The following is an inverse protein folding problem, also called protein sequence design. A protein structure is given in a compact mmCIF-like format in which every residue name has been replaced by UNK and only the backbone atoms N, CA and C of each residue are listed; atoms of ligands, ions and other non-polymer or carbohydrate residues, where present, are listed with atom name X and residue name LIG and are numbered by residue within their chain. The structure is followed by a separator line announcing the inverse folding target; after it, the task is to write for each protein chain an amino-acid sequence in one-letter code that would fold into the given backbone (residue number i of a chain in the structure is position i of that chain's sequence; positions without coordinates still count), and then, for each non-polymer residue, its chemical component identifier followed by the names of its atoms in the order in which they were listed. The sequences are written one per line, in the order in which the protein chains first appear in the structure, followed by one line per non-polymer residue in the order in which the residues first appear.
data_IF_329650160811
#
_entry.id   IF_329650160811
#
_cell.length_a   1.000
_cell.length_b   1.000
_cell.length_c   1.000
_cell.angle_alpha   90.00
_cell.angle_beta   90.00
_cell.angle_gamma   90.00
#
_symmetry.space_group_name_H-M   'P 1'
#
loop_
_entity.id
_entity.type
_entity.pdbx_description
1 polymer ?
#
# COMPACT_ATOMS: atom_id res chain seq x y z
N UNK A 1 26.01 -34.07 -4.88
CA UNK A 1 24.81 -33.33 -4.28
C UNK A 1 24.27 -32.24 -5.07
N UNK A 2 23.65 -31.87 -5.82
CA UNK A 2 23.95 -30.27 -6.38
C UNK A 2 22.75 -29.71 -5.02
N UNK A 3 23.44 -28.48 -4.42
CA UNK A 3 22.70 -27.68 -3.35
C UNK A 3 21.81 -26.85 -4.76
N UNK A 4 20.33 -27.18 -4.83
CA UNK A 4 19.41 -26.17 -5.42
C UNK A 4 20.10 -25.45 -5.49
N UNK A 5 20.32 -23.99 -6.37
CA UNK A 5 20.68 -22.24 -6.05
C UNK A 5 19.70 -22.00 -5.45
N UNK A 6 19.50 -20.83 -4.27
CA UNK A 6 18.84 -19.98 -3.84
C UNK A 6 17.55 -19.73 -4.65
N UNK A 7 18.03 -19.50 -5.82
CA UNK A 7 17.50 -18.77 -7.51
C UNK A 7 16.36 -19.93 -7.63
N UNK A 8 16.98 -20.94 -8.05
CA UNK A 8 15.88 -22.00 -8.38
C UNK A 8 15.02 -22.48 -7.18
N UNK A 9 14.73 -21.79 -6.16
CA UNK A 9 14.16 -22.68 -5.14
C UNK A 9 13.20 -21.00 -5.28
N UNK A 10 13.28 -19.70 -5.48
CA UNK A 10 12.55 -18.92 -5.62
C UNK A 10 11.65 -19.11 -6.94
N UNK A 11 12.18 -19.28 -8.21
CA UNK A 11 11.48 -19.66 -9.25
C UNK A 11 10.24 -20.94 -9.48
N UNK A 12 10.14 -21.61 -8.18
CA UNK A 12 8.80 -22.35 -7.83
C UNK A 12 7.94 -22.00 -6.86
N UNK A 13 8.69 -20.86 -6.04
CA UNK A 13 7.87 -20.04 -4.98
C UNK A 13 6.93 -19.86 -5.51
N UNK A 14 5.86 -19.87 -4.84
CA UNK A 14 4.25 -19.47 -5.30
C UNK A 14 4.28 -17.48 -5.00
N UNK A 15 5.51 -17.10 -4.27
CA UNK A 15 5.25 -15.36 -3.55
C UNK A 15 6.52 -15.03 -4.64
N UNK A 16 7.37 -15.78 -5.83
CA UNK A 16 7.72 -15.53 -6.51
C UNK A 16 8.37 -14.05 -7.27
N UNK A 17 6.75 -13.48 -7.85
CA UNK A 17 6.40 -12.28 -8.66
C UNK A 17 6.52 -11.39 -7.99
N UNK A 18 5.53 -11.93 -6.70
CA UNK A 18 5.07 -10.56 -5.70
C UNK A 18 6.99 -9.78 -4.96
N UNK A 19 7.78 -11.21 -4.72
CA UNK A 19 8.73 -10.95 -4.39
C UNK A 19 9.58 -9.76 -5.51
N UNK A 20 9.61 -10.38 -6.76
CA UNK A 20 10.17 -9.33 -7.75
C UNK A 20 9.72 -7.94 -8.03
N UNK A 21 8.25 -7.49 -7.65
CA UNK A 21 8.10 -6.68 -7.19
C UNK A 21 8.04 -5.48 -6.65
N UNK A 22 8.36 -6.56 -5.02
CA UNK A 22 9.13 -5.84 -3.94
C UNK A 22 10.15 -5.68 -4.00
N UNK A 23 11.73 -5.90 -4.81
CA UNK A 23 12.71 -5.88 -5.17
C UNK A 23 12.56 -4.70 -6.46
N UNK A 24 12.29 -4.74 -7.42
CA UNK A 24 11.43 -3.33 -8.36
C UNK A 24 11.52 -1.95 -7.53
N UNK A 25 10.48 -2.21 -6.68
CA UNK A 25 10.24 -1.03 -6.08
C UNK A 25 11.34 -0.60 -4.98
N UNK A 26 12.15 -1.55 -4.28
CA UNK A 26 13.02 -1.54 -3.49
C UNK A 26 14.18 -0.63 -4.44
N UNK A 27 14.46 -1.14 -5.46
CA UNK A 27 15.61 -0.64 -6.52
C UNK A 27 15.26 0.78 -6.86
N UNK A 28 13.75 0.80 -7.15
CA UNK A 28 13.46 2.60 -7.73
C UNK A 28 13.35 3.93 -6.84
N UNK A 29 13.49 3.00 -5.27
CA UNK A 29 13.63 3.69 -4.01
C UNK A 29 15.15 4.18 -3.20
N UNK A 30 16.27 3.30 -4.12
CA UNK A 30 17.38 3.04 -3.97
C UNK A 30 17.92 4.14 -5.26
N UNK A 31 17.48 3.87 -6.32
CA UNK A 31 18.06 4.88 -7.63
C UNK A 31 17.46 6.56 -7.17
N UNK A 32 15.91 6.52 -6.62
CA UNK A 32 15.45 7.59 -6.86
C UNK A 32 16.58 8.37 -5.03
N UNK A 33 16.96 7.75 -3.91
CA UNK A 33 17.36 7.93 -3.12
C UNK A 33 19.00 8.56 -3.84
N UNK A 34 19.62 7.89 -4.65
CA UNK A 34 21.00 8.24 -5.44
C UNK A 34 21.19 9.09 -5.98
N UNK A 35 20.26 9.50 -6.64
CA UNK A 35 19.68 10.72 -7.26
C UNK A 35 20.03 11.88 -6.03
N UNK A 36 18.47 12.21 -5.40
CA UNK A 36 18.50 12.78 -4.17
C UNK A 36 19.93 12.86 -3.57
N UNK A 37 20.64 12.65 -3.21
CA UNK A 37 21.85 12.49 -2.39
C UNK A 37 22.90 13.40 -3.25
N UNK A 38 22.83 13.00 -4.67
CA UNK A 38 23.63 13.69 -5.75
C UNK A 38 23.59 15.64 -5.76
N UNK A 39 22.20 15.49 -5.87
CA UNK A 39 21.97 17.14 -6.05
C UNK A 39 21.94 17.71 -5.33
N UNK A 40 21.54 16.59 -3.72
CA UNK A 40 21.83 17.53 -2.30
C UNK A 40 23.35 18.26 -2.18
N UNK A 41 24.28 17.09 -2.60
CA UNK A 41 25.75 17.83 -2.40
C UNK A 41 26.06 18.95 -2.88
N UNK A 42 25.67 18.71 -4.85
CA UNK A 42 26.18 19.56 -5.39
C UNK A 42 24.91 21.05 -5.36
N UNK A 43 24.59 21.12 -4.35
CA UNK A 43 23.52 22.59 -4.42
C UNK A 43 22.84 22.95 -5.71
N UNK A 44 22.25 22.19 -5.59
CA UNK A 44 20.88 22.36 -6.94
C UNK A 44 19.48 23.44 -6.06
N UNK A 45 19.41 24.19 -6.91
CA UNK A 45 18.33 24.25 -6.64
C UNK A 45 17.37 24.15 -5.81
N UNK A 46 16.33 24.63 -4.81
CA UNK A 46 15.56 24.21 -3.58
C UNK A 46 14.44 23.80 -4.11
N UNK A 47 13.72 23.93 -5.66
CA UNK A 47 12.72 23.40 -5.96
C UNK A 47 12.84 22.04 -6.56
N UNK A 48 14.44 21.84 -7.57
CA UNK A 48 14.68 20.78 -7.14
C UNK A 48 14.73 19.93 -6.83
N UNK A 49 15.55 19.76 -5.85
CA UNK A 49 16.08 18.99 -4.52
C UNK A 49 14.69 18.62 -4.29
N UNK A 50 13.44 19.59 -3.89
CA UNK A 50 11.84 19.19 -3.37
C UNK A 50 11.42 18.33 -4.22
N UNK A 51 11.48 18.48 -5.46
CA UNK A 51 10.87 17.39 -6.10
C UNK A 51 11.44 16.27 -6.11
N UNK A 52 12.78 16.01 -6.35
CA UNK A 52 13.54 14.73 -6.06
C UNK A 52 12.77 14.31 -5.03
N UNK A 53 12.99 14.92 -3.41
CA UNK A 53 12.69 14.54 -2.13
C UNK A 53 10.80 14.20 -2.65
N UNK A 54 10.51 14.63 -3.24
CA UNK A 54 9.41 13.89 -3.31
C UNK A 54 9.14 12.73 -4.02
N UNK A 55 9.03 12.86 -4.95
CA UNK A 55 9.84 11.58 -6.22
C UNK A 55 10.34 10.48 -4.63
N UNK A 56 11.37 10.24 -3.65
CA UNK A 56 11.97 9.19 -3.09
C UNK A 56 10.95 8.75 -2.26
N UNK A 57 10.02 10.18 -1.68
CA UNK A 57 9.05 9.49 -0.20
C UNK A 57 7.75 8.89 -1.14
N UNK A 58 7.33 8.88 -1.98
CA UNK A 58 6.77 8.44 -2.96
C UNK A 58 7.38 6.85 -3.49
N UNK A 59 8.73 6.42 -3.77
CA UNK A 59 9.55 5.33 -4.16
C UNK A 59 9.05 4.52 -2.91
N UNK A 60 9.66 4.99 -1.58
CA UNK A 60 9.52 4.94 -0.24
C UNK A 60 8.71 4.49 -0.30
N UNK A 61 6.95 4.86 0.05
CA UNK A 61 6.05 4.37 0.11
C UNK A 61 5.67 3.05 -0.35
N UNK A 62 6.27 3.18 -1.73
CA UNK A 62 5.31 2.02 -2.64
C UNK A 62 6.66 0.72 -2.21
N UNK A 63 7.30 1.01 -2.07
CA UNK A 63 8.51 0.17 -1.54
C UNK A 63 7.89 -0.56 0.27
N UNK A 64 7.64 -0.02 1.12
CA UNK A 64 7.67 -0.12 2.17
C UNK A 64 5.68 -1.03 2.07
N UNK A 65 4.89 -0.27 1.83
CA UNK A 65 3.79 -0.66 1.41
C UNK A 65 3.64 -2.26 0.93
N UNK A 66 4.25 -2.74 -0.56
CA UNK A 66 4.60 -3.72 -1.12
C UNK A 66 5.44 -4.60 -0.08
N UNK A 67 6.39 -4.09 0.36
CA UNK A 67 6.78 -5.45 1.29
C UNK A 67 6.11 -5.81 2.89
N UNK A 68 5.30 -4.85 3.11
CA UNK A 68 4.24 -5.44 4.35
C UNK A 68 3.81 -6.35 4.16
N UNK A 69 2.46 -5.96 2.69
CA UNK A 69 1.75 -6.47 1.88
C UNK A 69 2.44 -7.77 1.64
N UNK A 70 3.40 -7.90 0.92
CA UNK A 70 4.52 -9.24 1.07
C UNK A 70 4.33 -10.30 2.01
N UNK A 71 4.39 -9.89 3.40
CA UNK A 71 5.19 -10.26 4.43
C UNK A 71 3.86 -10.88 4.94
N UNK A 72 2.42 -9.92 4.91
CA UNK A 72 1.33 -10.43 5.17
C UNK A 72 0.71 -11.58 4.71
N UNK A 73 0.81 -11.33 3.05
CA UNK A 73 0.75 -12.75 2.84
C UNK A 73 1.03 -14.06 2.64
N UNK A 74 2.31 -13.23 2.99
CA UNK A 74 3.52 -14.74 3.29
C UNK A 74 3.04 -16.04 4.51
N UNK A 75 2.72 -14.48 5.89
CA UNK A 75 2.25 -15.43 7.22
C UNK A 75 1.03 -15.89 7.06
N UNK A 76 -0.36 -15.62 6.24
CA UNK A 76 -1.19 -15.81 6.44
C UNK A 76 -1.42 -17.45 5.35
N UNK A 77 -0.31 -17.36 4.44
CA UNK A 77 -0.25 -18.44 3.67
C UNK A 77 0.41 -19.29 4.36
N UNK A 78 1.15 -19.16 5.26
CA UNK A 78 1.89 -20.47 6.30
C UNK A 78 0.96 -21.00 6.86
N UNK A 79 0.28 -22.25 6.53
CA UNK A 79 -0.71 -23.30 7.16
C UNK A 79 0.10 -24.50 8.65
N UNK A 80 -0.10 -24.81 9.41
CA UNK A 80 0.52 -25.75 9.96
C UNK A 80 1.49 -26.50 9.96
N UNK A 81 1.94 -26.47 8.57
CA UNK A 81 3.35 -27.37 8.06
C UNK A 81 3.81 -26.63 7.02
N UNK A 82 4.36 -24.96 7.10
CA UNK A 82 4.92 -24.52 6.24
C UNK A 82 6.40 -25.46 5.78
N UNK A 83 7.13 -25.64 4.94
CA UNK A 83 8.48 -25.91 4.68
C UNK A 83 9.30 -24.49 5.53
N UNK A 84 10.11 -25.25 6.29
CA UNK A 84 10.96 -24.30 7.12
C UNK A 84 12.18 -23.33 6.52
N UNK A 85 12.59 -24.13 5.48
CA UNK A 85 13.90 -23.71 4.10
C UNK A 85 12.85 -22.53 3.38
N UNK A 86 11.96 -22.49 2.98
CA UNK A 86 11.10 -21.63 2.65
C UNK A 86 10.50 -20.68 3.51
N UNK A 87 10.14 -20.86 4.54
CA UNK A 87 9.93 -19.63 5.30
C UNK A 87 10.97 -19.23 6.04
N UNK A 88 11.97 -19.50 5.95
CA UNK A 88 13.18 -19.02 6.37
C UNK A 88 13.60 -18.16 5.30
N UNK A 89 13.93 -18.32 3.84
CA UNK A 89 14.18 -17.63 3.06
C UNK A 89 13.28 -16.06 2.65
N UNK A 90 11.72 -16.40 3.11
CA UNK A 90 10.70 -15.43 3.19
C UNK A 90 11.27 -14.35 4.16
N UNK A 91 11.95 -14.88 5.43
CA UNK A 91 11.93 -13.92 6.69
C UNK A 91 13.73 -13.46 5.78
N UNK A 92 14.38 -13.76 5.48
CA UNK A 92 15.92 -13.18 4.96
C UNK A 92 15.44 -12.48 3.71
N UNK A 93 14.67 -12.68 3.02
CA UNK A 93 14.19 -11.70 2.02
C UNK A 93 13.41 -9.95 2.53
N UNK A 94 12.52 -10.23 3.85
CA UNK A 94 12.07 -9.43 4.40
C UNK A 94 12.96 -8.58 4.94
N UNK A 95 14.08 -9.06 5.89
CA UNK A 95 14.75 -8.63 6.30
C UNK A 95 16.17 -7.25 6.19
N UNK A 96 15.82 -8.41 4.37
CA UNK A 96 16.98 -7.73 3.65
C UNK A 96 16.43 -6.19 3.03
N UNK A 97 15.07 -5.94 2.46
CA UNK A 97 14.34 -5.15 1.88
C UNK A 97 14.48 -3.92 3.42
N UNK A 98 13.78 -4.61 4.32
CA UNK A 98 13.72 -3.76 5.70
C UNK A 98 14.86 -2.56 5.73
N UNK A 99 16.23 -3.58 5.58
CA UNK A 99 17.41 -2.78 6.37
C UNK A 99 17.52 -1.77 4.67
N UNK A 100 17.31 -1.69 4.04
CA UNK A 100 17.37 -0.66 2.58
C UNK A 100 16.71 -0.20 2.99
N UNK A 101 15.21 -0.04 3.25
CA UNK A 101 14.55 1.13 3.62
C UNK A 101 14.44 1.64 4.82
N UNK A 102 14.91 1.07 5.43
CA UNK A 102 15.53 1.10 7.21
C UNK A 102 16.54 2.48 6.77
N UNK A 103 17.50 2.59 6.26
CA UNK A 103 18.78 3.31 5.91
C UNK A 103 18.64 4.60 4.82
N UNK A 104 17.40 4.44 3.99
CA UNK A 104 16.73 5.52 3.65
C UNK A 104 16.19 6.34 4.35
N UNK A 105 15.06 5.71 5.54
CA UNK A 105 14.29 6.46 6.03
C UNK A 105 15.43 7.25 6.97
N UNK A 106 16.32 6.82 7.50
CA UNK A 106 17.23 7.31 8.39
C UNK A 106 17.91 8.49 7.61
N UNK A 107 18.35 8.21 6.39
CA UNK A 107 18.62 9.46 5.39
C UNK A 107 17.69 10.75 5.25
N UNK A 108 16.54 10.57 5.09
CA UNK A 108 15.53 11.59 4.75
C UNK A 108 15.61 11.98 6.50
N UNK A 109 15.19 11.31 7.17
CA UNK A 109 15.08 11.81 8.54
C UNK A 109 16.12 13.13 9.47
N UNK A 110 17.23 12.36 8.92
CA UNK A 110 18.21 13.31 9.06
C UNK A 110 18.29 14.80 8.29
N UNK A 111 17.95 14.55 7.04
CA UNK A 111 18.30 15.60 6.05
C UNK A 111 17.06 16.84 6.54
N UNK A 112 16.03 16.38 6.62
CA UNK A 112 14.38 17.10 7.56
C UNK A 112 14.84 17.62 9.01
N UNK A 113 15.63 16.62 9.85
CA UNK A 113 15.47 17.39 11.23
C UNK A 113 16.73 18.71 11.34
N UNK A 114 17.57 18.12 10.45
CA UNK A 114 19.20 19.07 10.08
C UNK A 114 18.27 20.77 9.40
N UNK A 115 17.46 20.93 8.91
CA UNK A 115 16.61 21.99 8.22
C UNK A 115 15.51 22.57 8.74
N UNK A 116 15.29 22.46 10.21
CA UNK A 116 14.01 22.73 11.03
C UNK A 116 13.01 22.81 10.31
N UNK A 117 12.78 22.20 9.38
CA UNK A 117 11.73 21.40 8.62
C UNK A 117 11.07 20.14 9.43
N UNK A 118 9.76 20.80 9.65
CA UNK A 118 8.72 19.42 9.78
C UNK A 118 8.86 18.00 9.88
N UNK A 119 8.71 16.90 10.77
CA UNK A 119 8.81 15.52 10.46
C UNK A 119 8.29 15.41 8.93
N UNK A 120 8.53 14.02 8.45
CA UNK A 120 8.70 13.75 7.36
C UNK A 120 6.88 13.64 6.94
N UNK A 121 6.36 14.38 6.09
CA UNK A 121 5.10 14.55 5.93
C UNK A 121 4.76 14.29 4.15
N UNK A 122 4.42 13.04 5.07
CA UNK A 122 4.05 11.57 3.52
C UNK A 122 2.75 12.37 2.52
N UNK A 123 2.12 13.36 3.77
CA UNK A 123 0.76 13.96 2.71
C UNK A 123 0.82 15.75 2.86
N UNK A 124 1.04 16.14 2.20
CA UNK A 124 1.40 18.00 2.02
C UNK A 124 -0.05 18.49 1.76
N UNK A 125 -1.09 18.18 2.94
CA UNK A 125 -2.47 18.67 3.07
C UNK A 125 -2.60 20.11 3.35
N UNK A 126 -3.65 21.12 3.37
CA UNK A 126 -3.65 22.00 4.18
C UNK A 126 -4.72 21.55 4.84
N UNK A 127 -5.57 22.86 5.99
CA UNK A 127 -6.44 21.90 6.77
C UNK A 127 -8.02 21.70 6.07
N UNK A 128 -8.15 22.83 5.54
CA UNK A 128 -9.21 22.49 4.60
C UNK A 128 -8.81 21.20 3.83
N UNK A 129 -7.81 20.80 2.81
CA UNK A 129 -7.80 19.54 2.35
C UNK A 129 -7.93 18.65 3.32
N UNK A 130 -7.38 18.71 4.39
CA UNK A 130 -7.67 17.61 5.31
C UNK A 130 -8.38 17.25 5.90
N UNK A 131 -9.66 18.16 6.22
CA UNK A 131 -11.03 18.05 6.31
C UNK A 131 -11.75 17.72 5.64
N UNK A 132 -11.60 18.01 4.20
CA UNK A 132 -12.35 17.27 3.11
C UNK A 132 -11.67 16.03 3.31
N UNK A 133 -10.57 15.55 3.30
CA UNK A 133 -10.39 14.24 2.87
C UNK A 133 -11.09 13.20 4.77
N UNK A 134 -11.01 13.86 5.79
CA UNK A 134 -11.07 13.41 6.77
C UNK A 134 -13.62 13.43 6.46
N UNK A 135 -13.96 14.36 5.90
CA UNK A 135 -14.85 14.41 5.36
C UNK A 135 -15.27 13.21 4.61
N UNK A 136 -14.50 12.99 3.58
CA UNK A 136 -14.73 11.94 2.34
C UNK A 136 -14.36 10.35 3.00
N UNK A 137 -13.56 10.35 3.97
CA UNK A 137 -12.91 8.77 4.31
C UNK A 137 -14.05 8.68 5.24
N UNK A 138 -15.06 9.33 6.34
CA UNK A 138 -16.00 9.59 7.41
C UNK A 138 -17.47 9.11 6.71
N UNK A 139 -17.55 9.11 4.89
CA UNK A 139 -18.87 9.08 4.35
C UNK A 139 -19.57 9.98 4.58
N UNK A 140 -19.10 11.83 5.49
CA UNK A 140 -20.01 12.46 5.52
C UNK A 140 -20.10 13.56 4.11
N UNK A 141 -19.94 13.18 2.92
CA UNK A 141 -19.72 14.29 2.11
C UNK A 141 -21.75 14.51 1.80
N UNK A 142 -21.67 15.76 2.30
CA UNK A 142 -22.45 16.82 1.90
C UNK A 142 -22.21 17.11 0.32
N UNK A 143 -22.54 16.16 -0.61
CA UNK A 143 -23.13 16.54 -2.14
C UNK A 143 -24.10 18.16 -2.13
N UNK A 144 -23.09 19.10 -2.41
CA UNK A 144 -23.61 20.70 -2.21
C UNK A 144 -24.76 20.12 -3.19
N UNK A 145 -26.29 20.47 -2.51
CA UNK A 145 -27.40 20.64 -3.09
C UNK A 145 -27.38 21.61 -4.45
N UNK A 146 -27.22 20.91 -5.60
CA UNK A 146 -27.60 20.95 -6.83
C UNK A 146 -29.12 21.99 -6.66
N UNK A 147 -28.82 23.24 -6.29
CA UNK A 147 -30.45 23.82 -6.39
C UNK A 147 -31.70 22.94 -7.06
N UNK A 148 -32.75 22.27 -6.17
CA UNK A 148 -33.88 21.92 -6.58
C UNK A 148 -34.76 23.23 -6.93
N UNK A 149 -34.30 23.28 -8.53
CA UNK A 149 -35.42 24.00 -9.17
C UNK A 149 -35.97 22.70 -10.26
N UNK A 150 -37.36 22.31 -9.85
CA UNK A 150 -38.05 21.66 -10.53
C UNK A 150 -37.63 20.39 -11.68
N UNK A 151 -37.56 19.36 -11.01
CA UNK A 151 -38.21 18.29 -11.58
C UNK A 151 -39.05 17.34 -10.89
N UNK A 152 -40.38 17.80 -11.10
CA UNK A 152 -41.80 16.96 -11.05
C UNK A 152 -41.81 15.01 -10.05
N UNK A 153 -42.32 15.45 -9.09
CA UNK A 153 -43.10 14.51 -8.15
C UNK A 153 -43.05 12.99 -9.11
N UNK A 154 -42.15 12.25 -8.73
CA UNK A 154 -41.69 10.60 -8.94
C UNK A 154 -42.45 10.26 -7.53
N UNK A 155 -43.55 9.18 -7.31
CA UNK A 155 -44.31 8.95 -6.00
C UNK A 155 -43.21 7.22 -5.77
N UNK A 156 -42.95 7.48 -4.71
CA UNK A 156 -42.30 6.86 -4.15
C UNK A 156 -43.20 4.65 -4.06
N UNK A 157 -43.04 4.02 -4.48
CA UNK A 157 -43.61 3.06 -4.44
C UNK A 157 -43.22 2.21 -3.21
N UNK A 158 -44.14 1.88 -2.28
CA UNK A 158 -44.35 1.44 -0.87
C UNK A 158 -43.92 0.63 -0.46
N UNK A 159 -43.43 0.12 1.01
CA UNK A 159 -43.52 -0.79 1.46
C UNK A 159 -44.55 -1.79 1.34
N UNK A 160 -43.87 -3.38 0.92
CA UNK A 160 -44.81 -4.22 1.06
C UNK A 160 -44.14 -5.06 1.92
N UNK A 161 -44.85 -4.99 3.14
CA UNK A 161 -45.29 -6.17 4.12
C UNK A 161 -45.65 -7.26 3.22
N UNK A 162 -45.61 -8.51 3.77
CA UNK A 162 -46.41 -9.44 4.00
C UNK A 162 -46.32 -11.14 3.97
N UNK A 163 -46.01 -12.39 4.70
CA UNK A 163 -46.83 -13.33 4.76
C UNK A 163 -45.93 -14.59 4.44
N UNK A 164 -46.01 -14.77 5.85
CA UNK A 164 -45.64 -16.15 6.05
C UNK A 164 -46.72 -16.98 4.79
N UNK A 165 -46.40 -18.10 4.21
CA UNK A 165 -47.19 -19.78 4.79
C UNK A 165 -46.21 -20.65 3.83
N UNK A 166 -46.19 -21.70 4.84
CA UNK A 166 -46.08 -23.45 4.49
C UNK A 166 -46.64 -23.69 3.38
N UNK A 167 -46.20 -24.52 2.34
CA UNK A 167 -46.95 -26.13 1.74
C UNK A 167 -45.64 -26.79 1.85
N UNK A 168 -46.27 -28.08 1.63
CA UNK A 168 -45.84 -29.56 2.02
C UNK A 168 -45.67 -30.02 0.11
N UNK A 169 -44.80 -31.27 0.95
CA UNK A 169 -45.47 -32.44 -0.53
C UNK A 169 -44.32 -32.63 -1.66
N UNK A 170 -43.63 -33.68 -1.84
CA UNK A 170 -43.94 -34.87 -1.91
C UNK A 170 -43.07 -36.01 -2.87
N UNK A 171 -42.20 -36.26 -1.97
CA UNK A 171 -41.74 -37.90 -3.17
C UNK A 171 -41.36 -37.99 -4.53
N UNK A 172 -40.22 -38.27 -4.98
CA UNK A 172 -39.91 -39.39 -6.04
C UNK A 172 -38.43 -40.35 -5.60
N UNK A 173 -38.96 -41.59 -5.75
CA UNK A 173 -38.43 -42.61 -6.05
C UNK A 173 -39.64 -43.76 -7.25
N UNK A 174 -38.13 -44.45 -7.83
CA UNK A 174 -37.51 -45.36 -7.73
C UNK A 174 -36.30 -45.49 -7.72
#
# INVERSE_FOLDING_TARGET
MMVANSFDLWQKDAFFSAAEEVQESADAMESAYRVWIREKREGSEPGDLDELSRELQTALGTAKWQLEEFESAVRLSHGHHSDDITASRHKQFVAAIESQISCVEAALREAFSGEGKQPLRWVNLDKEECDDLAMFLSGSVQIPQIVKDDCTTLKSPAEGSLGENHHKNKKFGP
#
